data_IF_548202814822
#
_entry.id   IF_548202814822
#
_cell.length_a   1.000
_cell.length_b   1.000
_cell.length_c   1.000
_cell.angle_alpha   90.00
_cell.angle_beta   90.00
_cell.angle_gamma   90.00
#
_symmetry.space_group_name_H-M   'P 1'
#
loop_
_entity.id
_entity.type
_entity.pdbx_description
1 polymer ?
#
# COMPACT_ATOMS: atom_id res chain seq x y z
N UNK A 1 5.81 48.06 -28.98
CA UNK A 1 5.51 48.03 -27.23
C UNK A 1 4.20 47.38 -27.46
N UNK A 2 4.43 45.46 -27.09
CA UNK A 2 4.93 45.09 -26.45
C UNK A 2 4.07 44.21 -25.47
N UNK A 3 3.47 43.53 -25.65
CA UNK A 3 2.23 42.78 -24.78
C UNK A 3 3.30 41.37 -25.28
N UNK A 4 4.34 41.13 -24.16
CA UNK A 4 4.83 39.50 -23.85
C UNK A 4 3.96 39.05 -23.15
N UNK A 5 3.13 38.19 -24.04
CA UNK A 5 2.52 36.75 -23.27
C UNK A 5 2.62 36.43 -22.58
N UNK A 6 2.49 36.03 -21.47
CA UNK A 6 3.71 35.06 -20.40
C UNK A 6 2.80 33.88 -20.59
N UNK A 7 3.57 33.12 -21.75
CA UNK A 7 3.15 31.68 -21.80
C UNK A 7 3.55 31.03 -20.15
N UNK A 8 2.36 30.73 -19.98
CA UNK A 8 2.23 29.81 -18.36
C UNK A 8 3.07 28.71 -18.96
N UNK A 9 3.87 28.26 -17.46
CA UNK A 9 4.76 27.18 -17.39
C UNK A 9 4.12 25.99 -17.89
N UNK A 10 4.27 25.38 -18.74
CA UNK A 10 3.41 23.80 -19.27
C UNK A 10 3.56 23.20 -17.84
N UNK A 11 2.24 22.51 -18.22
CA UNK A 11 1.85 22.14 -17.27
C UNK A 11 2.84 20.32 -17.12
N UNK A 12 2.87 20.18 -16.16
CA UNK A 12 3.60 18.67 -15.99
C UNK A 12 2.83 17.64 -14.91
N UNK A 13 3.12 16.33 -14.76
CA UNK A 13 2.72 15.54 -14.09
C UNK A 13 3.29 14.37 -14.14
N UNK A 14 3.41 13.32 -13.13
CA UNK A 14 4.14 11.86 -12.77
C UNK A 14 3.78 11.01 -14.02
N UNK A 15 4.19 10.54 -14.59
CA UNK A 15 3.43 9.22 -15.37
C UNK A 15 4.42 8.03 -14.78
N UNK A 16 3.18 7.49 -13.89
CA UNK A 16 3.80 6.17 -13.60
C UNK A 16 3.93 5.12 -14.49
N UNK A 17 4.69 3.79 -14.41
CA UNK A 17 4.56 2.88 -14.79
C UNK A 17 5.36 1.53 -14.61
N UNK A 18 4.64 0.37 -14.21
CA UNK A 18 5.34 -0.88 -13.21
C UNK A 18 6.30 -1.22 -14.57
N UNK A 19 7.53 -1.28 -14.29
CA UNK A 19 8.42 -2.58 -14.66
C UNK A 19 8.48 -3.97 -14.21
N UNK A 20 7.75 -4.46 -15.52
CA UNK A 20 7.28 -6.15 -15.21
C UNK A 20 8.50 -6.91 -15.41
N UNK A 21 8.32 -7.93 -14.85
CA UNK A 21 9.38 -9.07 -15.06
C UNK A 21 10.58 -9.63 -14.33
N UNK A 22 10.45 -8.73 -13.70
CA UNK A 22 10.95 -9.21 -12.17
C UNK A 22 10.88 -9.80 -10.76
N UNK A 23 9.18 -9.96 -10.64
CA UNK A 23 8.53 -10.49 -9.73
C UNK A 23 7.27 -11.38 -10.72
N UNK A 24 6.82 -12.14 -9.82
CA UNK A 24 5.88 -13.33 -10.33
C UNK A 24 4.69 -12.65 -10.73
N UNK A 25 4.15 -11.86 -10.00
CA UNK A 25 2.99 -10.97 -9.61
C UNK A 25 2.86 -9.97 -10.88
N UNK A 26 3.93 -9.69 -11.57
CA UNK A 26 3.90 -9.29 -12.59
C UNK A 26 3.23 -10.21 -14.13
N UNK A 27 3.54 -11.27 -13.75
CA UNK A 27 3.03 -12.30 -14.83
C UNK A 27 1.27 -12.45 -15.31
N UNK A 28 0.89 -12.36 -16.35
CA UNK A 28 -0.75 -12.75 -16.40
C UNK A 28 -0.85 -14.41 -16.01
N UNK A 29 -0.01 -15.16 -15.80
CA UNK A 29 -0.36 -16.55 -15.61
C UNK A 29 -0.22 -16.89 -14.20
N UNK A 30 0.46 -15.91 -12.79
CA UNK A 30 0.78 -15.91 -12.12
C UNK A 30 -0.95 -15.87 -11.09
N UNK A 31 -1.20 -16.95 -10.61
CA UNK A 31 -2.58 -16.96 -9.47
C UNK A 31 -2.33 -16.41 -8.10
N UNK A 32 -3.01 -15.57 -8.16
CA UNK A 32 -2.92 -14.57 -6.90
C UNK A 32 -3.65 -15.04 -5.68
N UNK A 33 -4.07 -16.14 -5.63
CA UNK A 33 -4.56 -17.09 -4.66
C UNK A 33 -3.45 -17.87 -4.27
N UNK A 34 -2.81 -18.62 -4.98
CA UNK A 34 -1.78 -19.51 -5.16
C UNK A 34 -0.84 -19.20 -4.60
N UNK A 35 -0.26 -17.87 -4.68
CA UNK A 35 1.22 -17.22 -4.85
C UNK A 35 1.22 -17.22 -2.74
N UNK A 36 2.44 -17.81 -2.00
CA UNK A 36 2.67 -17.31 -0.52
C UNK A 36 4.18 -16.60 -0.94
N UNK A 37 3.59 -15.26 -0.61
CA UNK A 37 4.97 -14.55 -1.24
C UNK A 37 6.30 -14.81 0.21
N UNK A 38 6.37 -15.23 0.89
CA UNK A 38 7.43 -15.61 2.20
C UNK A 38 7.90 -16.92 1.18
N UNK A 39 7.27 -17.95 0.35
CA UNK A 39 8.34 -19.26 0.69
C UNK A 39 8.54 -19.14 -0.83
N UNK A 40 8.20 -17.71 -1.83
CA UNK A 40 8.88 -17.65 -2.92
C UNK A 40 9.60 -16.11 -3.49
N UNK A 41 10.39 -15.84 -1.82
CA UNK A 41 11.12 -14.99 -1.82
C UNK A 41 10.65 -13.73 -2.19
N UNK A 42 9.54 -13.83 -2.10
CA UNK A 42 8.67 -12.13 -2.47
C UNK A 42 8.38 -12.14 -3.90
N UNK A 43 8.55 -13.56 -4.78
CA UNK A 43 8.31 -14.05 -5.73
C UNK A 43 9.80 -13.17 -6.71
N UNK A 44 10.63 -12.70 -6.20
CA UNK A 44 11.89 -12.21 -6.95
C UNK A 44 12.27 -13.78 -8.03
N UNK A 45 12.25 -13.18 -9.13
CA UNK A 45 12.49 -14.53 -10.46
C UNK A 45 14.03 -14.43 -10.24
N UNK A 46 14.75 -15.62 -10.08
CA UNK A 46 15.92 -16.13 -10.24
C UNK A 46 16.44 -15.96 -11.54
N UNK A 47 17.05 -14.89 -12.32
CA UNK A 47 17.23 -14.82 -13.64
C UNK A 47 18.74 -14.19 -13.30
N UNK A 48 19.02 -13.76 -15.23
CA UNK A 48 20.34 -12.90 -15.51
C UNK A 48 19.71 -11.63 -15.67
N UNK A 49 20.75 -10.60 -15.02
CA UNK A 49 20.64 -9.34 -15.76
C UNK A 49 21.60 -8.90 -16.78
N UNK A 50 21.36 -8.21 -17.68
CA UNK A 50 22.66 -7.74 -18.23
C UNK A 50 23.94 -6.91 -17.85
N UNK A 51 23.54 -6.06 -16.61
CA UNK A 51 24.46 -6.07 -15.81
C UNK A 51 25.35 -6.73 -14.94
N UNK A 52 24.59 -7.69 -14.98
CA UNK A 52 25.39 -9.07 -14.28
C UNK A 52 27.04 -9.51 -14.27
N UNK A 53 27.38 -9.16 -15.65
CA UNK A 53 28.66 -9.31 -16.00
C UNK A 53 30.14 -8.09 -15.49
N UNK A 54 29.35 -7.37 -15.02
CA UNK A 54 29.92 -5.61 -14.24
C UNK A 54 29.99 -6.26 -13.04
N UNK A 55 28.78 -6.38 -12.01
CA UNK A 55 28.50 -6.26 -10.49
C UNK A 55 28.81 -8.00 -10.27
N UNK A 56 28.37 -8.77 -10.78
CA UNK A 56 28.80 -10.14 -10.22
C UNK A 56 28.68 -11.18 -11.40
N UNK A 57 29.94 -11.43 -12.06
CA UNK A 57 30.79 -11.70 -13.14
C UNK A 57 30.75 -13.55 -12.41
N UNK A 58 30.79 -13.67 -11.82
CA UNK A 58 31.23 -14.89 -11.43
C UNK A 58 29.87 -15.65 -10.41
N UNK A 59 28.53 -14.88 -10.45
CA UNK A 59 27.23 -15.30 -10.13
C UNK A 59 27.81 -16.13 -8.33
N UNK A 60 28.43 -15.12 -7.93
CA UNK A 60 28.28 -15.06 -6.08
C UNK A 60 27.27 -14.40 -5.14
N UNK A 61 26.79 -13.59 -5.24
CA UNK A 61 25.46 -12.35 -5.19
C UNK A 61 24.44 -12.95 -5.24
N UNK A 62 23.18 -12.80 -3.94
CA UNK A 62 22.10 -13.47 -4.10
C UNK A 62 21.19 -12.18 -6.15
N UNK A 63 20.18 -13.32 -5.71
CA UNK A 63 19.21 -12.73 -6.76
C UNK A 63 19.26 -11.13 -6.19
N UNK A 64 18.53 -10.93 -4.95
CA UNK A 64 18.01 -9.76 -4.47
C UNK A 64 19.51 -8.35 -4.72
N UNK A 65 20.59 -8.93 -3.96
CA UNK A 65 22.08 -8.41 -4.53
C UNK A 65 22.04 -7.76 -5.78
N UNK A 66 22.00 -8.65 -6.89
CA UNK A 66 21.93 -8.49 -8.00
C UNK A 66 20.98 -7.35 -8.49
N UNK A 67 19.52 -7.80 -7.88
CA UNK A 67 18.36 -6.68 -8.44
C UNK A 67 18.30 -5.32 -7.54
N UNK A 68 19.11 -4.98 -6.61
CA UNK A 68 19.32 -3.93 -5.99
C UNK A 68 20.75 -2.99 -6.65
N UNK A 69 21.23 -4.00 -7.30
CA UNK A 69 22.37 -3.07 -8.61
C UNK A 69 21.52 -2.82 -9.62
N UNK A 70 20.68 -3.22 -10.10
CA UNK A 70 20.15 -3.24 -11.14
C UNK A 70 19.33 -1.93 -11.23
N UNK A 71 18.62 -1.66 -9.84
CA UNK A 71 17.87 -0.39 -9.51
C UNK A 71 18.64 0.55 -9.14
N UNK A 72 19.73 0.26 -8.43
CA UNK A 72 20.53 1.59 -8.57
C UNK A 72 21.30 2.19 -10.02
N UNK A 73 21.47 1.57 -10.46
CA UNK A 73 22.21 1.35 -12.03
C UNK A 73 21.03 2.32 -12.70
N UNK A 74 19.53 1.74 -13.14
CA UNK A 74 18.77 2.70 -13.24
C UNK A 74 18.65 4.17 -12.89
N UNK A 75 18.28 4.11 -11.75
CA UNK A 75 18.57 5.32 -11.05
C UNK A 75 19.55 6.06 -11.41
N UNK A 76 20.74 5.60 -11.62
CA UNK A 76 22.52 6.00 -11.74
C UNK A 76 22.51 6.47 -13.42
N UNK A 77 21.74 6.03 -14.10
CA UNK A 77 21.37 6.35 -15.66
C UNK A 77 20.44 7.41 -15.84
N UNK A 78 19.24 7.20 -14.89
CA UNK A 78 18.19 8.02 -15.53
C UNK A 78 18.44 9.25 -15.80
N UNK A 79 17.92 10.11 -16.55
CA UNK A 79 17.49 11.24 -17.10
C UNK A 79 16.71 12.30 -16.02
N UNK A 80 17.23 13.39 -16.47
CA UNK A 80 16.46 14.22 -14.85
C UNK A 80 14.79 14.05 -15.34
N UNK A 81 14.25 13.97 -13.79
CA UNK A 81 12.49 14.14 -13.87
C UNK A 81 12.35 12.07 -14.07
N UNK A 82 13.29 11.62 -14.15
CA UNK A 82 13.04 9.90 -13.86
C UNK A 82 13.73 9.22 -12.84
N UNK A 83 12.84 8.61 -12.21
CA UNK A 83 13.38 8.08 -10.91
C UNK A 83 12.75 6.31 -11.06
N UNK A 84 13.04 5.28 -10.35
CA UNK A 84 13.02 4.29 -10.29
C UNK A 84 12.74 3.64 -8.84
N UNK A 85 11.68 3.26 -8.41
CA UNK A 85 11.11 2.75 -6.56
C UNK A 85 10.61 1.47 -6.85
N UNK A 86 10.90 0.90 -5.76
CA UNK A 86 10.76 -0.41 -5.30
C UNK A 86 9.52 -0.60 -4.16
N UNK A 87 8.33 -0.93 -4.13
CA UNK A 87 7.38 -0.04 -3.42
C UNK A 87 7.00 -1.91 -2.87
N UNK A 88 7.22 -1.87 -1.47
CA UNK A 88 6.61 -3.24 -0.80
C UNK A 88 5.33 -3.39 -0.16
N UNK A 89 4.50 -3.19 -1.22
CA UNK A 89 3.00 -3.12 -0.03
C UNK A 89 2.56 -4.07 0.59
N UNK A 90 1.89 -4.10 1.59
CA UNK A 90 1.48 -4.97 2.91
C UNK A 90 0.00 -4.56 3.11
N UNK A 91 -0.54 -5.88 2.76
CA UNK A 91 -1.91 -5.83 3.27
C UNK A 91 -1.99 -6.06 4.77
N UNK A 92 -2.98 -5.55 5.64
CA UNK A 92 -2.81 -5.43 7.61
C UNK A 92 -2.95 -6.94 7.40
N UNK A 93 -2.58 -7.61 8.49
CA UNK A 93 -3.24 -8.50 9.29
C UNK A 93 -4.85 -8.74 9.23
N UNK A 94 -5.56 -10.06 9.82
CA UNK A 94 -6.93 -10.29 9.60
C UNK A 94 -7.56 -9.35 10.78
N UNK A 95 -8.16 -7.98 10.51
CA UNK A 95 -9.12 -7.84 11.87
C UNK A 95 -10.27 -8.40 11.92
N UNK A 96 -11.02 -7.93 12.81
CA UNK A 96 -12.06 -7.86 13.82
C UNK A 96 -13.41 -8.25 12.22
N UNK A 97 -12.84 -6.55 11.67
CA UNK A 97 -14.05 -6.65 11.00
C UNK A 97 -14.12 -7.79 9.32
N UNK A 98 -12.88 -8.50 9.50
CA UNK A 98 -12.77 -9.34 8.45
C UNK A 98 -13.60 -10.65 8.63
N UNK A 99 -13.45 -10.66 10.34
CA UNK A 99 -13.99 -12.05 11.05
C UNK A 99 -15.68 -11.73 10.68
N UNK A 100 -16.25 -10.78 11.17
CA UNK A 100 -17.53 -10.02 10.93
C UNK A 100 -18.27 -10.24 9.29
N UNK A 101 -17.33 -9.57 8.76
CA UNK A 101 -17.61 -9.89 6.79
C UNK A 101 -17.55 -11.14 6.42
N UNK A 102 -16.89 -12.09 7.00
CA UNK A 102 -16.98 -13.26 7.04
C UNK A 102 -18.12 -14.46 7.20
N UNK A 103 -18.23 -13.72 8.33
CA UNK A 103 -19.75 -15.05 9.19
C UNK A 103 -20.36 -14.36 8.65
N UNK A 104 -21.37 -12.89 8.82
CA UNK A 104 -22.69 -12.25 7.85
C UNK A 104 -22.42 -12.46 6.98
N UNK A 105 -21.45 -12.62 6.46
CA UNK A 105 -21.48 -12.27 4.41
C UNK A 105 -21.33 -11.25 3.32
N UNK A 106 -20.97 -11.27 2.55
CA UNK A 106 -20.94 -9.67 1.97
C UNK A 106 -21.95 -8.88 1.89
N UNK A 107 -23.23 -9.63 1.58
CA UNK A 107 -24.31 -9.03 0.92
C UNK A 107 -24.82 -8.20 2.54
N UNK A 108 -25.25 -9.36 3.50
CA UNK A 108 -25.44 -8.69 4.96
C UNK A 108 -24.63 -7.60 5.38
N UNK A 109 -23.57 -8.07 5.30
CA UNK A 109 -21.88 -7.04 5.99
C UNK A 109 -22.75 -5.75 4.88
N UNK A 110 -22.29 -5.39 3.98
CA UNK A 110 -22.53 -4.23 3.21
C UNK A 110 -23.60 -3.48 3.20
N UNK A 111 -24.66 -3.97 3.24
CA UNK A 111 -26.05 -3.52 3.41
C UNK A 111 -26.04 -2.68 5.24
N UNK A 112 -25.92 -3.51 5.94
CA UNK A 112 -26.22 -3.42 7.54
C UNK A 112 -25.08 -3.46 8.61
N UNK A 113 -24.61 -4.83 8.48
CA UNK A 113 -23.10 -4.78 9.64
C UNK A 113 -22.35 -3.61 9.68
N UNK A 114 -21.93 -3.71 8.56
CA UNK A 114 -20.73 -2.60 8.08
C UNK A 114 -20.97 -0.67 8.62
N UNK A 115 -22.12 -1.01 8.71
CA UNK A 115 -22.68 0.57 8.85
C UNK A 115 -22.68 0.50 10.09
N UNK A 116 -22.67 -0.37 11.38
CA UNK A 116 -22.73 -0.54 12.67
C UNK A 116 -20.97 -0.60 13.18
N UNK A 117 -20.95 0.46 14.49
CA UNK A 117 -19.40 0.15 14.91
C UNK A 117 -18.69 -1.19 15.49
N UNK A 118 -20.10 -2.61 15.74
CA UNK A 118 -20.10 -3.31 16.34
C UNK A 118 -21.20 -4.26 16.26
N UNK A 119 -21.06 -5.20 17.29
CA UNK A 119 -22.27 -5.60 17.87
C UNK A 119 -21.77 -6.21 19.35
N UNK A 120 -22.69 -6.86 19.88
CA UNK A 120 -22.92 -7.23 21.68
C UNK A 120 -20.70 -7.85 22.05
N UNK A 121 -20.63 -8.25 20.54
CA UNK A 121 -19.57 -9.53 21.18
C UNK A 121 -18.21 -8.67 20.92
N UNK A 122 -17.91 -7.83 19.45
CA UNK A 122 -17.03 -7.57 18.72
C UNK A 122 -17.46 -5.83 18.48
N UNK A 123 -16.49 -4.89 18.44
CA UNK A 123 -15.85 -3.81 17.58
C UNK A 123 -15.65 -3.67 16.04
N UNK A 124 -16.05 -3.18 15.26
CA UNK A 124 -15.05 -3.25 13.87
C UNK A 124 -15.13 -2.12 13.56
N UNK A 125 -15.39 -0.83 14.32
CA UNK A 125 -15.18 0.48 14.19
C UNK A 125 -13.76 0.66 14.40
N UNK A 126 -13.05 1.20 13.46
CA UNK A 126 -11.60 1.29 13.02
C UNK A 126 -11.36 0.11 13.63
N UNK A 127 -11.23 -1.10 13.10
CA UNK A 127 -11.12 -2.82 13.66
C UNK A 127 -9.47 -3.16 14.34
N UNK A 128 -9.72 -3.35 15.59
CA UNK A 128 -8.33 -4.13 16.00
C UNK A 128 -7.97 -5.58 15.16
N UNK A 129 -6.62 -6.02 15.45
CA UNK A 129 -6.37 -7.26 14.68
C UNK A 129 -6.86 -8.17 15.50
N UNK A 130 -7.25 -9.45 14.78
CA UNK A 130 -7.52 -10.54 15.84
C UNK A 130 -5.92 -11.33 16.25
N UNK A 131 -5.84 -12.31 17.01
CA UNK A 131 -4.82 -13.01 17.55
C UNK A 131 -4.18 -13.37 16.17
N UNK A 132 -4.97 -13.86 15.18
CA UNK A 132 -4.77 -14.47 13.99
C UNK A 132 -4.13 -13.34 12.93
N UNK A 133 -4.41 -12.46 13.01
CA UNK A 133 -4.10 -11.03 12.32
C UNK A 133 -2.36 -10.84 13.00
N UNK A 134 -2.19 -10.53 14.25
CA UNK A 134 -1.25 -10.57 14.67
C UNK A 134 -0.30 -11.69 14.39
N UNK A 135 -0.36 -12.69 14.51
CA UNK A 135 0.61 -13.95 13.81
C UNK A 135 0.65 -14.02 12.79
N UNK A 136 -0.18 -13.15 11.44
CA UNK A 136 0.11 -13.23 10.25
C UNK A 136 0.92 -11.60 9.97
N UNK A 137 0.72 -10.95 10.88
CA UNK A 137 1.84 -9.76 11.17
C UNK A 137 3.21 -10.44 11.48
N UNK A 138 3.86 -11.44 12.45
CA UNK A 138 4.56 -11.86 13.33
C UNK A 138 5.14 -12.87 11.84
N UNK A 139 4.58 -13.65 11.20
CA UNK A 139 5.20 -14.24 9.37
C UNK A 139 5.64 -13.33 8.57
N UNK A 140 5.14 -11.92 8.56
CA UNK A 140 5.72 -11.03 7.76
C UNK A 140 7.37 -10.75 8.34
N UNK A 141 7.51 -10.73 9.88
CA UNK A 141 8.36 -9.92 10.70
C UNK A 141 9.68 -11.61 10.47
N UNK A 142 9.54 -12.52 10.20
CA UNK A 142 10.19 -13.65 10.09
C UNK A 142 10.64 -13.58 8.67
N UNK A 143 9.72 -13.79 7.85
CA UNK A 143 10.19 -13.57 6.49
C UNK A 143 11.34 -12.24 6.43
N UNK A 144 11.09 -10.89 6.74
CA UNK A 144 11.91 -10.06 6.39
C UNK A 144 13.28 -10.08 7.31
N UNK A 145 13.05 -10.36 8.47
CA UNK A 145 14.19 -11.29 9.20
C UNK A 145 15.04 -12.37 8.31
N UNK A 146 14.13 -12.93 7.47
CA UNK A 146 15.28 -14.40 6.86
C UNK A 146 15.78 -13.77 5.69
N UNK A 147 15.38 -12.81 4.51
CA UNK A 147 15.38 -11.85 3.75
C UNK A 147 16.56 -10.73 4.44
N UNK A 148 16.46 -10.24 5.00
CA UNK A 148 17.72 -9.58 5.44
C UNK A 148 19.03 -10.73 5.50
N UNK A 149 18.92 -11.20 6.07
CA UNK A 149 20.08 -12.20 7.11
C UNK A 149 20.50 -13.39 5.49
N UNK A 150 19.73 -13.39 5.03
CA UNK A 150 20.21 -14.66 4.23
C UNK A 150 19.93 -14.22 2.35
N UNK A 151 19.18 -13.56 2.25
CA UNK A 151 19.43 -12.94 0.89
C UNK A 151 19.71 -11.47 0.62
N UNK A 152 20.46 -10.54 1.52
CA UNK A 152 20.57 -9.42 1.64
C UNK A 152 19.70 -8.52 1.07
N UNK A 153 18.80 -8.83 1.00
CA UNK A 153 17.60 -8.26 0.78
C UNK A 153 17.31 -6.61 1.09
N UNK A 154 17.36 -5.43 0.31
CA UNK A 154 17.56 -4.07 0.82
C UNK A 154 16.53 -3.82 1.77
N UNK A 155 16.71 -3.50 2.84
CA UNK A 155 15.52 -2.75 4.12
C UNK A 155 14.85 -1.42 3.78
N UNK A 156 13.62 -1.45 3.59
CA UNK A 156 12.94 -0.30 3.13
C UNK A 156 13.75 0.91 3.96
N UNK A 157 13.86 1.68 3.30
CA UNK A 157 14.38 3.21 3.68
C UNK A 157 13.51 4.09 4.00
N UNK A 158 11.76 4.47 3.56
CA UNK A 158 11.15 4.54 3.97
C UNK A 158 9.65 3.84 4.26
N UNK A 159 9.16 3.93 5.24
CA UNK A 159 7.97 3.25 5.55
C UNK A 159 6.51 4.18 5.47
N UNK A 160 5.62 3.57 4.88
CA UNK A 160 4.45 4.11 4.95
C UNK A 160 3.32 3.39 5.64
N UNK A 161 2.35 4.24 6.00
CA UNK A 161 1.54 3.37 6.53
C UNK A 161 -0.14 4.16 6.59
N UNK A 162 -0.99 3.68 6.73
CA UNK A 162 -2.09 3.97 6.79
C UNK A 162 -2.77 4.36 8.24
N UNK A 163 -3.68 5.21 8.72
CA UNK A 163 -3.73 5.51 9.91
C UNK A 163 -4.50 4.74 10.48
N UNK A 164 -5.19 3.66 9.78
CA UNK A 164 -6.24 2.42 10.48
C UNK A 164 -5.98 1.51 11.54
N UNK A 165 -6.28 1.59 12.56
CA UNK A 165 -5.44 0.90 14.12
C UNK A 165 -5.30 -0.60 13.40
N UNK A 166 -5.79 -1.57 12.51
CA UNK A 166 -5.11 -2.70 12.01
C UNK A 166 -4.03 -2.59 11.06
N UNK A 167 -3.55 -1.36 10.25
CA UNK A 167 -2.19 -1.51 9.25
C UNK A 167 -1.43 -0.54 10.42
N UNK A 168 -1.46 0.18 11.49
CA UNK A 168 -0.36 0.63 12.46
C UNK A 168 0.04 -0.47 13.01
N UNK A 169 -0.71 -1.50 14.02
CA UNK A 169 -0.61 -2.65 14.32
C UNK A 169 0.33 -3.48 13.32
N UNK A 170 -0.12 -3.76 12.72
CA UNK A 170 0.57 -4.80 11.40
C UNK A 170 2.21 -4.21 11.26
N UNK A 171 2.18 -2.94 10.76
CA UNK A 171 3.55 -2.43 10.27
C UNK A 171 3.98 -2.30 12.12
N UNK A 172 3.64 -2.42 12.71
CA UNK A 172 4.87 -2.17 14.13
C UNK A 172 5.29 -4.03 14.61
N UNK A 173 4.25 -4.75 14.21
CA UNK A 173 4.62 -6.22 14.77
C UNK A 173 5.72 -6.89 13.73
N UNK A 174 5.44 -6.08 12.17
CA UNK A 174 6.24 -6.78 11.00
C UNK A 174 7.23 -6.16 11.14
N UNK A 175 8.02 -4.62 11.47
CA UNK A 175 8.95 -4.11 11.12
C UNK A 175 9.66 -3.49 12.48
N UNK A 176 9.07 -2.96 13.59
CA UNK A 176 9.83 -2.38 14.73
C UNK A 176 11.13 -4.12 15.40
N UNK A 177 10.84 -5.17 15.61
CA UNK A 177 11.82 -6.06 16.01
C UNK A 177 12.62 -6.59 15.02
N UNK A 178 12.64 -5.90 13.95
CA UNK A 178 13.85 -6.49 12.81
C UNK A 178 15.09 -5.57 13.56
N UNK A 179 16.74 -6.54 13.18
CA UNK A 179 17.72 -5.59 13.22
C UNK A 179 17.87 -5.21 11.85
N UNK A 180 17.64 -3.48 11.61
CA UNK A 180 17.63 -2.95 10.85
C UNK A 180 19.46 -2.16 10.51
N UNK A 181 19.61 -1.83 9.43
CA UNK A 181 21.29 -0.84 9.29
C UNK A 181 21.02 0.91 10.20
N UNK A 182 21.87 0.75 10.94
CA UNK A 182 21.52 2.28 11.36
C UNK A 182 21.22 3.18 10.72
N UNK A 183 21.78 3.28 9.31
CA UNK A 183 21.06 4.49 8.64
C UNK A 183 19.94 4.18 7.77
N UNK A 184 19.20 3.43 8.27
CA UNK A 184 18.02 2.89 7.22
C UNK A 184 16.79 2.90 8.47
N UNK A 185 16.57 3.17 9.81
CA UNK A 185 15.74 2.98 11.06
C UNK A 185 14.60 2.68 10.83
N UNK A 186 14.10 1.88 11.35
CA UNK A 186 11.97 2.01 11.57
C UNK A 186 11.80 3.04 12.42
N UNK A 187 11.24 4.10 11.26
CA UNK A 187 10.52 5.62 11.43
C UNK A 187 8.65 5.48 10.09
N UNK A 188 8.41 5.21 11.08
CA UNK A 188 6.77 5.11 9.71
C UNK A 188 6.72 6.76 10.17
N UNK A 189 5.79 6.43 9.09
CA UNK A 189 5.06 8.36 8.58
C UNK A 189 4.04 7.65 8.43
N UNK A 190 2.54 8.17 8.97
CA UNK A 190 0.92 8.10 8.83
C UNK A 190 0.47 9.06 7.84
N UNK A 191 0.02 8.50 7.04
CA UNK A 191 -0.46 9.19 5.69
C UNK A 191 -2.33 8.95 5.35
N UNK A 192 -2.79 9.75 5.66
CA UNK A 192 -4.07 9.67 5.65
C UNK A 192 -4.31 8.79 4.33
N UNK A 193 -4.10 9.23 2.86
CA UNK A 193 -4.88 9.08 1.85
C UNK A 193 -4.03 7.21 1.71
N UNK A 194 -3.62 6.86 2.42
CA UNK A 194 -3.33 5.42 2.53
C UNK A 194 -4.16 4.96 3.03
N UNK A 195 -5.27 4.75 3.14
CA UNK A 195 -6.79 4.22 3.91
C UNK A 195 -7.37 3.10 2.75
N UNK A 196 -8.04 2.69 2.90
CA UNK A 196 -9.10 1.57 2.42
C UNK A 196 -10.12 2.49 2.18
N UNK A 197 -11.16 1.84 1.26
CA UNK A 197 -12.24 3.06 0.83
C UNK A 197 -13.21 3.82 2.15
N UNK A 198 -13.09 4.90 1.46
CA UNK A 198 -13.75 5.42 2.67
C UNK A 198 -15.33 5.98 2.53
N UNK A 199 -15.59 5.93 3.58
CA UNK A 199 -17.02 6.26 3.47
C UNK A 199 -17.85 4.95 4.51
N UNK A 200 -19.15 5.01 4.52
CA UNK A 200 -20.02 4.40 4.78
C UNK A 200 -20.04 2.68 6.47
N UNK A 201 -18.98 2.07 5.50
CA UNK A 201 -18.05 1.09 6.40
C UNK A 201 -17.38 1.95 7.75
N UNK A 202 -17.81 1.52 8.89
CA UNK A 202 -17.47 2.21 10.34
C UNK A 202 -16.16 1.57 10.72
N UNK A 203 -15.64 0.44 10.27
CA UNK A 203 -14.10 0.41 10.02
C UNK A 203 -13.16 0.71 9.09
N UNK A 204 -13.88 1.73 7.99
CA UNK A 204 -13.23 2.58 7.44
C UNK A 204 -13.57 3.80 8.19
N UNK A 205 -13.77 4.49 9.17
CA UNK A 205 -13.19 5.34 9.89
C UNK A 205 -12.28 5.08 10.78
N UNK A 206 -11.19 6.31 10.77
CA UNK A 206 -10.19 6.22 11.66
C UNK A 206 -10.77 6.60 13.29
N UNK A 207 -9.42 6.04 13.86
CA UNK A 207 -9.40 7.06 15.05
C UNK A 207 -9.17 8.52 15.04
N UNK A 208 -8.86 9.65 16.10
CA UNK A 208 -8.83 10.45 16.26
C UNK A 208 -7.52 10.84 16.63
N UNK A 209 -6.81 11.75 15.69
CA UNK A 209 -5.22 11.94 15.76
C UNK A 209 -4.42 12.18 16.84
N UNK A 210 -5.18 12.47 17.82
CA UNK A 210 -4.75 12.39 19.39
C UNK A 210 -4.60 10.33 19.98
N UNK A 211 -5.60 9.94 19.63
CA UNK A 211 -5.57 7.99 19.90
C UNK A 211 -4.35 7.91 19.40
N UNK A 212 -4.14 8.35 18.00
CA UNK A 212 -2.81 7.22 17.26
C UNK A 212 -1.77 7.83 17.54
N UNK A 213 -1.57 9.21 17.86
CA UNK A 213 -0.37 9.40 18.88
C UNK A 213 -0.23 9.01 19.59
N UNK A 214 -0.99 8.75 20.66
CA UNK A 214 -0.84 8.14 22.25
C UNK A 214 -0.35 7.07 22.07
N UNK A 215 -0.58 5.86 20.62
CA UNK A 215 -0.31 4.51 20.76
C UNK A 215 0.99 4.55 19.67
N UNK A 216 1.22 5.08 18.88
CA UNK A 216 2.39 5.39 18.44
C UNK A 216 3.56 7.25 18.42
N UNK A 217 3.90 7.15 19.60
CA UNK A 217 3.83 9.06 20.12
C UNK A 217 5.45 9.02 19.10
N UNK A 218 6.29 8.14 18.83
CA UNK A 218 7.27 8.12 17.83
C UNK A 218 7.11 8.47 16.17
N UNK A 219 5.84 7.77 16.06
CA UNK A 219 5.43 7.83 14.38
C UNK A 219 5.25 9.21 13.97
N UNK A 220 5.85 9.77 12.77
CA UNK A 220 5.34 11.11 11.86
C UNK A 220 3.97 10.79 11.60
N UNK A 221 2.88 11.61 12.00
CA UNK A 221 1.95 11.67 11.75
C UNK A 221 1.90 13.18 10.65
N UNK A 222 1.52 13.08 9.40
CA UNK A 222 1.73 14.18 8.15
C UNK A 222 1.01 15.22 8.66
N UNK A 223 1.71 16.71 7.55
CA UNK A 223 0.92 17.80 8.17
C UNK A 223 0.03 17.67 7.45
N UNK A 224 -1.08 18.21 7.71
CA UNK A 224 -2.74 18.32 7.67
C UNK A 224 -3.65 18.28 7.95
N UNK A 225 -2.93 16.59 8.88
CA UNK A 225 -3.78 15.51 9.19
C UNK A 225 -4.90 16.20 10.78
N UNK A 226 -6.09 15.78 9.99
CA UNK A 226 -7.16 16.31 11.19
C UNK A 226 -7.47 15.35 12.50
N UNK A 227 -7.87 16.52 13.48
CA UNK A 227 -8.11 15.78 14.81
C UNK A 227 -9.14 14.77 14.56
N UNK A 228 -10.10 14.77 13.61
CA UNK A 228 -11.39 14.07 13.92
C UNK A 228 -11.32 13.37 12.11
N UNK A 229 -12.03 12.71 11.74
CA UNK A 229 -12.18 11.68 10.40
C UNK A 229 -12.80 12.66 9.72
N UNK A 230 -12.76 13.75 8.93
CA UNK A 230 -13.53 15.01 8.27
C UNK A 230 -13.63 14.04 7.06
N UNK A 231 -12.86 13.20 6.30
CA UNK A 231 -13.47 12.10 5.24
C UNK A 231 -14.47 11.58 5.14
N UNK A 232 -14.45 10.44 6.48
CA UNK A 232 -15.27 9.52 6.20
C UNK A 232 -17.02 10.42 6.41
N UNK A 233 -18.05 9.80 5.59
CA UNK A 233 -19.58 10.15 5.74
C UNK A 233 -20.11 8.86 5.77
N UNK A 234 -21.18 8.60 6.95
CA UNK A 234 -21.70 7.66 6.76
C UNK A 234 -22.79 7.31 5.64
N UNK A 235 -22.98 8.59 4.80
CA UNK A 235 -23.96 8.25 3.49
C UNK A 235 -23.53 8.39 2.33
N UNK A 236 -21.93 8.45 2.26
CA UNK A 236 -21.04 8.88 1.01
C UNK A 236 -20.30 6.92 0.66
N UNK A 237 -19.82 6.79 -0.06
CA UNK A 237 -18.71 5.68 -0.41
C UNK A 237 -17.70 6.18 -1.33
N UNK A 238 -16.57 6.02 -1.22
CA UNK A 238 -15.48 6.34 -2.41
C UNK A 238 -15.84 4.85 -3.33
N UNK A 239 -15.94 5.56 -4.58
CA UNK A 239 -15.98 4.64 -5.80
C UNK A 239 -14.50 4.37 -5.85
N UNK A 240 -14.30 3.12 -6.87
CA UNK A 240 -12.90 2.94 -7.93
C UNK A 240 -12.52 4.12 -8.09
N UNK A 241 -13.31 5.09 -8.59
CA UNK A 241 -12.01 6.01 -9.99
C UNK A 241 -12.02 7.27 -8.64
N UNK A 242 -12.80 7.45 -7.62
CA UNK A 242 -12.52 8.19 -6.40
C UNK A 242 -11.11 7.63 -5.79
N UNK A 243 -11.22 6.46 -5.62
CA UNK A 243 -9.64 5.44 -4.49
C UNK A 243 -8.79 5.88 -6.02
N UNK A 244 -8.57 5.74 -7.27
CA UNK A 244 -7.94 6.14 -7.69
C UNK A 244 -7.15 7.60 -8.08
N UNK A 245 -8.18 8.52 -7.96
CA UNK A 245 -7.76 9.64 -8.01
C UNK A 245 -6.97 10.29 -6.67
N UNK A 246 -7.62 9.32 -5.34
CA UNK A 246 -7.08 9.96 -3.87
C UNK A 246 -5.57 9.14 -3.94
N UNK A 247 -5.71 7.75 -4.51
CA UNK A 247 -4.10 7.19 -4.04
C UNK A 247 -3.01 7.75 -4.96
N UNK A 248 -3.70 8.32 -6.41
CA UNK A 248 -2.69 9.19 -7.35
C UNK A 248 -2.10 10.72 -6.33
N UNK A 249 -3.05 11.23 -5.82
CA UNK A 249 -2.44 12.50 -4.75
C UNK A 249 -1.18 12.00 -3.69
N UNK A 250 -1.52 10.95 -3.12
CA UNK A 250 -0.35 10.59 -2.10
C UNK A 250 0.77 9.39 -3.06
N UNK A 251 0.51 9.40 -4.01
CA UNK A 251 1.91 8.82 -4.89
C UNK A 251 2.59 9.93 -5.49
N UNK A 252 2.02 10.80 -5.59
CA UNK A 252 2.65 12.02 -6.13
C UNK A 252 3.27 12.49 -5.29
N UNK A 253 3.03 12.98 -4.03
CA UNK A 253 3.15 13.68 -2.71
C UNK A 253 4.63 12.90 -2.16
N UNK A 254 4.56 10.88 -2.74
CA UNK A 254 5.87 10.58 -1.75
C UNK A 254 6.62 10.64 -2.90
N UNK A 255 6.37 10.27 -4.15
CA UNK A 255 7.71 10.30 -5.16
C UNK A 255 8.21 11.89 -5.56
N UNK A 256 7.44 13.08 -5.06
CA UNK A 256 7.53 13.99 -5.15
C UNK A 256 8.83 14.61 -3.57
N UNK A 257 8.60 14.03 -2.82
CA UNK A 257 8.84 13.82 -1.74
C UNK A 257 10.31 13.07 -1.12
N UNK A 258 9.90 12.20 -1.50
CA UNK A 258 11.13 11.25 -0.66
C UNK A 258 11.85 10.42 -1.91
N UNK A 259 13.15 10.54 -1.50
CA UNK A 259 13.79 10.48 -2.73
C UNK A 259 14.71 8.88 -2.49
N UNK A 260 13.87 8.03 -1.32
CA UNK A 260 14.25 6.85 -1.49
C UNK A 260 14.14 5.71 -2.20
N UNK A 261 14.58 5.07 -2.47
CA UNK A 261 14.32 4.12 -3.49
C UNK A 261 13.20 2.61 -3.14
N UNK A 262 13.90 2.06 -1.65
CA UNK A 262 13.26 1.53 -1.44
C UNK A 262 11.79 1.84 -0.16
N UNK A 263 10.66 1.35 -0.60
CA UNK A 263 9.51 1.75 0.10
C UNK A 263 8.53 0.99 0.88
N UNK A 264 8.47 0.63 1.67
CA UNK A 264 7.71 0.02 2.46
C UNK A 264 5.94 0.63 2.98
N UNK A 265 4.55 0.08 1.98
CA UNK A 265 3.36 0.79 2.34
C UNK A 265 2.82 -0.14 2.84
N UNK A 266 2.54 -0.44 4.26
CA UNK A 266 1.87 -0.96 4.96
C UNK A 266 -0.12 -0.62 5.07
N UNK A 267 -1.20 -1.29 4.26
CA UNK A 267 -2.20 -0.59 3.64
C UNK A 267 -3.56 -1.65 4.06
N UNK A 268 -4.45 -1.87 2.61
CA UNK A 268 -5.93 -2.83 3.00
C UNK A 268 -5.55 -3.21 1.34
N UNK A 269 -6.42 -4.07 1.26
CA UNK A 269 -6.77 -4.99 -0.35
C UNK A 269 -7.40 -4.02 -1.10
N UNK A 270 -8.41 -2.85 -0.92
CA UNK A 270 -8.44 -1.68 -1.75
C UNK A 270 -7.66 -1.03 -2.65
N UNK A 271 -7.16 -0.01 -1.14
CA UNK A 271 -5.84 0.90 -1.48
C UNK A 271 -4.77 0.14 -2.02
N UNK A 272 -4.68 -1.08 -1.65
CA UNK A 272 -3.38 -1.74 -2.85
C UNK A 272 -4.01 -1.80 -4.04
N UNK A 273 -5.15 -2.29 -3.66
CA UNK A 273 -5.72 -2.71 -6.15
C UNK A 273 -5.90 -1.19 -6.68
N UNK A 274 -6.25 -0.07 -5.28
CA UNK A 274 -5.94 1.05 -6.51
C UNK A 274 -4.75 1.54 -6.73
N UNK A 275 -3.65 1.50 -6.01
CA UNK A 275 -2.26 2.00 -6.26
C UNK A 275 -1.96 0.59 -7.53
N UNK A 276 -2.16 -0.45 -7.57
CA UNK A 276 -1.86 -1.47 -9.04
C UNK A 276 -1.95 -0.76 -9.45
N UNK A 277 -3.67 -0.30 -9.93
CA UNK A 277 -4.42 0.10 -10.82
C UNK A 277 -3.65 1.36 -11.54
N UNK A 278 -3.11 2.59 -10.82
CA UNK A 278 -2.50 3.83 -10.80
C UNK A 278 -1.14 3.36 -11.30
N UNK A 279 -0.72 2.85 -10.99
CA UNK A 279 0.82 2.31 -11.66
C UNK A 279 1.12 1.41 -12.52
N UNK A 280 -0.14 1.17 -13.44
CA UNK A 280 -0.30 0.16 -14.26
C UNK A 280 0.01 -1.07 -14.29
N UNK A 281 0.15 -1.55 -13.22
CA UNK A 281 0.07 -3.44 -12.73
C UNK A 281 -1.26 -3.78 -13.05
N UNK A 282 -1.02 -5.11 -13.16
CA UNK A 282 -2.29 -5.98 -13.26
C UNK A 282 -3.18 -6.08 -11.99
N UNK A 283 -4.19 -6.70 -11.72
CA UNK A 283 -4.91 -6.59 -10.47
C UNK A 283 -4.00 -8.09 -10.01
N UNK A 284 -3.70 -7.80 -8.95
CA UNK A 284 -3.12 -8.63 -7.97
C UNK A 284 -3.89 -8.53 -6.15
N UNK A 285 -4.84 -9.49 -6.08
CA UNK A 285 -5.74 -9.89 -4.64
C UNK A 285 -4.58 -10.09 -3.85
N UNK A 286 -4.41 -9.55 -2.68
CA UNK A 286 -3.62 -9.58 -1.21
C UNK A 286 -4.65 -10.70 -0.34
N UNK A 287 -4.42 -11.63 0.42
CA UNK A 287 -4.83 -12.27 1.12
C UNK A 287 -4.51 -11.58 2.69
N UNK A 288 -4.98 -11.68 3.78
CA UNK A 288 -4.16 -10.96 5.16
C UNK A 288 -2.82 -10.86 5.09
N UNK A 289 -2.60 -10.08 5.63
CA UNK A 289 -1.14 -10.24 6.27
C UNK A 289 0.00 -10.99 5.00
N UNK A 290 -0.48 -10.63 3.58
CA UNK A 290 0.31 -11.00 2.14
C UNK A 290 0.62 -9.52 1.68
N UNK A 291 1.88 -9.34 1.18
CA UNK A 291 2.74 -8.56 1.02
C UNK A 291 3.15 -8.77 -0.98
N UNK A 292 2.93 -7.48 -1.66
CA UNK A 292 3.34 -7.43 -3.26
C UNK A 292 4.40 -6.39 -3.42
N UNK A 293 5.84 -6.99 -3.98
CA UNK A 293 6.57 -5.99 -4.11
C UNK A 293 6.50 -5.68 -5.77
N UNK A 294 6.64 -3.66 -6.07
CA UNK A 294 6.36 -3.63 -7.31
C UNK A 294 7.78 -3.04 -7.73
N UNK A 295 8.45 -2.74 -8.97
CA UNK A 295 9.02 -2.05 -9.22
C UNK A 295 8.67 -0.54 -10.24
N UNK A 296 8.63 0.52 -9.81
CA UNK A 296 8.03 1.46 -10.81
C UNK A 296 9.19 2.31 -11.12
N UNK A 297 8.67 3.11 -12.60
CA UNK A 297 9.32 3.99 -13.17
C UNK A 297 7.92 5.06 -12.64
N UNK A 298 8.81 6.52 -12.49
CA UNK A 298 8.36 8.09 -12.45
C UNK A 298 9.06 8.42 -13.18
N UNK A 299 8.59 9.08 -14.04
CA UNK A 299 8.85 10.35 -14.67
C UNK A 299 7.67 11.48 -14.95
N UNK A 300 8.42 12.80 -15.04
CA UNK A 300 7.91 13.86 -14.99
C UNK A 300 7.69 14.24 -16.73
N UNK A 301 6.37 14.30 -16.75
CA UNK A 301 5.99 14.45 -18.58
C UNK A 301 5.49 15.92 -18.59
N UNK A 302 5.10 16.49 -19.79
CA UNK A 302 4.35 17.70 -20.20
C UNK A 302 3.18 17.44 -20.82
N UNK A 303 2.29 18.29 -20.09
CA UNK A 303 0.72 18.16 -20.31
C UNK A 303 -0.11 17.11 -19.01
N UNK A 304 -1.31 17.28 -19.29
CA UNK A 304 -2.49 17.40 -18.24
C UNK A 304 -2.35 15.70 -17.93
N UNK A 305 -2.32 15.15 -16.47
CA UNK A 305 -2.59 14.12 -16.53
C UNK A 305 -4.08 13.61 -16.72
N UNK A 306 -4.31 12.59 -17.34
CA UNK A 306 -5.43 10.97 -17.60
C UNK A 306 -5.85 10.70 -16.29
N UNK A 307 -6.13 11.36 -15.68
CA UNK A 307 -7.03 11.10 -14.22
C UNK A 307 -8.05 10.53 -14.31
N UNK A 308 -8.93 9.82 -13.72
CA UNK A 308 -10.10 9.18 -13.94
C UNK A 308 -11.13 10.14 -14.13
N UNK A 309 -12.16 10.13 -14.25
CA UNK A 309 -13.30 11.60 -14.73
C UNK A 309 -14.29 10.73 -13.79
N UNK A 310 -14.80 10.02 -12.99
CA UNK A 310 -15.79 9.12 -12.54
C UNK A 310 -16.18 10.15 -11.41
N UNK A 311 -17.16 9.67 -10.27
CA UNK A 311 -17.46 10.71 -9.45
C UNK A 311 -16.90 10.08 -8.54
N UNK A 312 -16.39 10.69 -7.46
CA UNK A 312 -15.27 10.36 -6.35
C UNK A 312 -15.67 9.96 -5.49
N UNK A 313 -17.00 9.94 -5.03
CA UNK A 313 -18.41 9.35 -4.10
C UNK A 313 -19.36 8.92 -4.72
N UNK A 314 -20.26 8.04 -4.31
CA UNK A 314 -21.35 7.36 -4.30
C UNK A 314 -22.36 7.28 -3.51
N UNK A 315 -24.05 7.20 -3.09
CA UNK A 315 -24.59 6.74 -2.27
C UNK A 315 -24.61 5.26 -2.13
N UNK A 316 -24.63 4.65 -1.20
CA UNK A 316 -24.83 2.93 -1.41
C UNK A 316 -25.77 3.05 -0.84
N UNK A 317 -27.00 1.80 -0.99
CA UNK A 317 -27.82 0.67 -0.86
C UNK A 317 -28.13 0.40 0.50
N UNK A 318 -28.87 0.53 1.40
CA UNK A 318 -28.57 0.42 2.92
C UNK A 318 -29.81 -0.59 3.43
N UNK A 319 -29.75 -1.50 4.32
CA UNK A 319 -30.88 -2.07 4.89
C UNK A 319 -31.47 -1.76 6.19
N UNK A 320 -32.44 -1.74 6.73
CA UNK A 320 -33.04 -1.16 7.75
C UNK A 320 -32.68 -2.55 8.74
N UNK A 321 -32.32 -3.49 8.45
CA UNK A 321 -32.82 -4.75 9.00
C UNK A 321 -31.27 -5.83 8.79
N UNK A 322 -30.94 -6.65 9.02
CA UNK A 322 -29.95 -7.74 8.24
C UNK A 322 -30.93 -8.55 7.50
N UNK A 323 -30.23 -8.45 6.30
CA UNK A 323 -31.25 -9.75 5.08
C UNK A 323 -31.32 -11.05 5.79
N UNK A 324 -32.12 -11.68 5.88
CA UNK A 324 -32.62 -12.91 5.94
C UNK A 324 -31.69 -14.03 5.90
N UNK A 325 -30.58 -14.89 6.40
CA UNK A 325 -29.77 -15.82 6.20
C UNK A 325 -30.04 -16.28 5.00
N UNK A 326 -29.52 -16.61 3.79
CA UNK A 326 -29.71 -17.41 2.57
C UNK A 326 -29.43 -18.98 3.94
N UNK A 327 -31.04 -19.74 3.19
CA UNK A 327 -31.01 -20.94 3.88
C UNK A 327 -29.64 -21.70 2.79
N UNK A 328 -29.44 -22.48 3.32
CA UNK A 328 -27.99 -23.24 2.59
C UNK A 328 -28.59 -23.98 1.28
#
# INVERSE_FOLDING_TARGET
>A
MGESARMGKPERHIKYTTITGYFLQDAPATNPAALDYTSTNFGLIDRRYSIDAEFDPKRTKTQWQRFEYLVNKLNKDSEEGVQYKVLFMGRHGQGDHNVAEAFYGSEAWDCYWSLQDGNDTTTWADADLTSKGRDEAIKGNKFWSSLLATQFTPAPESYYVSPLTRCLETCRLTFNPLTLPSDRPFKPTIKELFREVIGVHTCDRRSTKNHIHEQYPEWVIEEGFTEEDELWKSDERETADGMDIRTRVVLDDVFNHDKNTWISITSHSGEIASILRVLEHREFNLGTGQAIPVLVKAEIVEGHSTIPSGPPQTTVSTCSAPPAARTP
#
